data_IF_878225015588
#
_entry.id   IF_878225015588
#
_cell.length_a   1.000
_cell.length_b   1.000
_cell.length_c   1.000
_cell.angle_alpha   90.00
_cell.angle_beta   90.00
_cell.angle_gamma   90.00
#
_symmetry.space_group_name_H-M   'P 1'
#
loop_
_entity.id
_entity.type
_entity.pdbx_description
1 polymer ?
#
# COMPACT_ATOMS: atom_id res chain seq x y z
N UNK A 1 9.46 8.60 20.93
CA UNK A 1 9.79 8.97 19.44
C UNK A 1 8.41 9.75 18.33
N UNK A 2 7.00 8.63 18.13
CA UNK A 2 5.82 9.30 17.04
C UNK A 2 5.21 10.34 17.86
N UNK A 3 5.12 10.67 19.22
CA UNK A 3 4.40 11.72 19.53
C UNK A 3 5.45 13.09 19.73
N UNK A 4 6.42 13.16 19.29
CA UNK A 4 7.58 14.22 19.37
C UNK A 4 8.19 14.21 18.31
N UNK A 5 7.73 13.67 17.12
CA UNK A 5 8.30 14.00 15.55
C UNK A 5 7.80 15.07 15.34
N UNK A 6 8.80 16.31 14.94
CA UNK A 6 8.67 16.89 13.67
C UNK A 6 9.24 16.26 12.56
N UNK A 7 8.55 17.07 11.12
CA UNK A 7 9.15 17.12 9.98
C UNK A 7 9.60 17.78 10.34
N UNK A 8 11.46 17.44 9.01
CA UNK A 8 12.62 18.74 9.07
C UNK A 8 11.52 19.83 8.50
N UNK A 9 11.52 19.89 7.10
CA UNK A 9 11.05 20.27 6.50
C UNK A 9 9.21 20.37 5.72
N UNK A 10 8.76 21.28 5.06
CA UNK A 10 7.60 21.11 4.11
C UNK A 10 7.61 19.77 3.11
N UNK A 11 6.47 19.63 2.51
CA UNK A 11 6.50 19.06 1.69
C UNK A 11 6.89 19.20 0.16
N UNK A 12 8.27 18.48 -0.02
CA UNK A 12 8.71 18.76 -1.81
C UNK A 12 7.71 18.97 -3.03
N UNK A 13 7.84 19.47 -3.60
CA UNK A 13 7.80 19.43 -5.22
C UNK A 13 7.33 18.11 -5.57
N UNK A 14 7.95 17.23 -5.50
CA UNK A 14 8.18 15.37 -5.88
C UNK A 14 7.10 15.23 -4.93
N UNK A 15 6.86 15.06 -3.89
CA UNK A 15 6.12 14.42 -2.87
C UNK A 15 4.90 15.06 -3.16
N UNK A 16 4.36 16.29 -3.44
CA UNK A 16 3.32 17.15 -4.19
C UNK A 16 2.85 16.28 -5.23
N UNK A 17 4.05 16.12 -6.67
CA UNK A 17 3.81 15.93 -7.69
C UNK A 17 2.88 14.39 -7.93
N UNK A 18 3.59 13.31 -6.97
CA UNK A 18 3.02 11.86 -6.39
C UNK A 18 1.92 12.13 -5.74
N UNK A 19 1.84 12.65 -4.74
CA UNK A 19 0.54 12.63 -4.39
C UNK A 19 -0.83 12.88 -5.74
N UNK A 20 -0.86 14.23 -5.72
CA UNK A 20 -1.56 14.52 -7.01
C UNK A 20 -1.81 13.47 -7.92
N UNK A 21 -0.59 12.71 -9.04
CA UNK A 21 -0.71 11.72 -9.75
C UNK A 21 -1.17 10.69 -9.03
N UNK A 22 -0.95 10.27 -8.23
CA UNK A 22 -1.98 8.92 -6.99
C UNK A 22 -3.40 8.95 -6.83
N UNK A 23 -3.52 10.50 -6.63
CA UNK A 23 -4.85 10.87 -6.58
C UNK A 23 -5.96 10.42 -7.98
N UNK A 24 -5.37 10.98 -9.04
CA UNK A 24 -5.60 11.26 -9.98
C UNK A 24 -5.96 9.72 -10.87
N UNK A 25 -4.97 9.02 -10.38
CA UNK A 25 -5.17 7.51 -10.52
C UNK A 25 -6.42 6.37 -10.03
N UNK A 26 -6.33 7.06 -8.76
CA UNK A 26 -7.25 6.60 -7.56
C UNK A 26 -8.46 7.17 -8.39
N UNK A 27 -8.80 8.22 -8.65
CA UNK A 27 -9.88 8.75 -9.14
C UNK A 27 -10.26 8.06 -10.25
N UNK A 28 -9.23 7.83 -11.63
CA UNK A 28 -9.79 7.33 -12.54
C UNK A 28 -10.36 5.61 -12.09
N UNK A 29 -9.54 5.11 -11.14
CA UNK A 29 -10.15 3.69 -11.01
C UNK A 29 -11.21 3.87 -10.23
N UNK A 30 -11.81 4.91 -9.46
CA UNK A 30 -13.11 5.20 -9.12
C UNK A 30 -14.28 5.21 -10.07
N UNK A 31 -14.21 5.89 -11.23
CA UNK A 31 -14.73 6.25 -11.98
C UNK A 31 -15.22 5.08 -12.88
N UNK A 32 -13.68 4.01 -13.04
CA UNK A 32 -14.35 2.90 -14.13
C UNK A 32 -15.31 1.92 -12.95
N UNK A 33 -14.80 1.90 -12.23
CA UNK A 33 -16.15 1.14 -10.67
C UNK A 33 -16.88 1.32 -10.92
N UNK A 34 -17.65 2.33 -10.93
CA UNK A 34 -18.58 3.10 -10.67
C UNK A 34 -19.23 2.99 -12.41
N UNK A 35 -18.58 3.66 -13.12
CA UNK A 35 -19.16 3.53 -14.48
C UNK A 35 -19.31 1.83 -15.04
N UNK A 36 -18.97 0.69 -14.67
CA UNK A 36 -18.97 -0.69 -14.35
C UNK A 36 -19.78 -1.51 -13.72
N UNK A 37 -20.88 -0.49 -12.83
CA UNK A 37 -21.38 -1.26 -11.23
C UNK A 37 -20.18 -2.19 -10.82
N UNK A 38 -18.88 -2.27 -10.32
CA UNK A 38 -18.24 -3.45 -9.84
C UNK A 38 -17.25 -2.36 -8.65
N UNK A 39 -18.23 -1.08 -8.12
CA UNK A 39 -18.00 -0.70 -7.04
C UNK A 39 -17.24 -1.59 -5.85
N UNK A 40 -17.82 -2.37 -5.62
CA UNK A 40 -17.11 -3.42 -4.74
C UNK A 40 -15.64 -3.86 -4.78
N UNK A 41 -14.98 -3.83 -5.84
CA UNK A 41 -13.87 -4.05 -6.16
C UNK A 41 -12.87 -2.83 -5.49
N UNK A 42 -13.41 -1.73 -5.03
CA UNK A 42 -12.70 -0.74 -4.69
C UNK A 42 -11.99 -1.07 -2.95
N UNK A 43 -12.64 -2.41 -2.49
CA UNK A 43 -12.19 -2.62 -1.62
C UNK A 43 -10.86 -3.69 -1.99
N UNK A 44 -10.65 -3.74 -3.50
CA UNK A 44 -9.14 -4.77 -3.36
C UNK A 44 -8.13 -4.40 -2.71
N UNK A 45 -7.16 -4.84 -2.26
CA UNK A 45 -6.01 -4.43 -1.06
C UNK A 45 -5.30 -3.32 -2.03
N UNK A 46 -5.17 -3.19 -3.36
CA UNK A 46 -4.15 -2.46 -3.55
C UNK A 46 -4.80 -0.80 -4.01
N UNK A 47 -6.30 -0.97 -4.25
CA UNK A 47 -7.48 0.81 -3.92
C UNK A 47 -7.08 0.70 -2.77
N UNK A 48 -7.13 -0.16 -1.64
CA UNK A 48 -7.34 0.32 -0.30
C UNK A 48 -5.93 1.18 0.12
N UNK A 49 -5.00 0.41 -0.62
CA UNK A 49 -3.44 0.82 -0.53
C UNK A 49 -3.20 2.11 -0.98
N UNK A 50 -3.68 2.28 -2.01
CA UNK A 50 -3.82 3.55 -2.79
C UNK A 50 -4.45 4.91 -1.57
N UNK A 51 -5.51 4.47 -1.17
CA UNK A 51 -6.30 5.19 -0.74
C UNK A 51 -5.48 5.48 0.99
N UNK A 52 -5.12 4.79 1.14
CA UNK A 52 -4.25 4.73 2.39
C UNK A 52 -3.32 5.36 2.29
N UNK A 53 -2.59 5.08 1.05
CA UNK A 53 -1.14 6.10 1.10
C UNK A 53 -1.30 7.86 0.84
N UNK A 54 -2.58 8.01 -0.04
CA UNK A 54 -3.08 8.94 0.16
C UNK A 54 -3.92 9.72 1.28
N UNK A 55 -4.69 9.30 2.08
CA UNK A 55 -4.44 9.95 3.11
C UNK A 55 -3.30 9.69 4.28
N UNK A 56 -2.17 8.69 4.47
CA UNK A 56 -0.76 9.43 5.18
C UNK A 56 -0.04 10.72 4.04
N UNK A 57 -0.44 10.73 2.98
CA UNK A 57 0.34 11.92 2.30
C UNK A 57 -0.22 13.21 2.57
N UNK A 58 -1.29 13.05 2.20
CA UNK A 58 -2.68 14.29 3.20
C UNK A 58 -2.61 14.97 4.48
N UNK A 59 -2.53 13.91 5.29
CA UNK A 59 -2.22 13.88 6.93
C UNK A 59 -2.04 15.60 7.24
N UNK A 60 -2.72 16.57 7.80
CA UNK A 60 -2.44 17.66 8.00
C UNK A 60 -0.91 17.66 8.88
N UNK A 61 -1.06 17.29 10.65
CA UNK A 61 -0.23 17.02 11.31
C UNK A 61 0.63 16.15 10.83
N UNK A 62 1.99 15.69 10.57
CA UNK A 62 2.59 14.69 10.74
C UNK A 62 3.41 14.80 12.13
N UNK A 63 2.98 15.65 13.51
CA UNK A 63 3.13 15.11 14.79
C UNK A 63 2.33 14.01 14.85
N UNK A 64 1.27 13.86 14.60
CA UNK A 64 0.24 13.00 15.15
C UNK A 64 0.74 11.63 14.74
N UNK A 65 0.83 10.30 15.74
CA UNK A 65 1.84 9.11 15.59
C UNK A 65 0.95 8.37 14.07
N UNK A 66 -0.36 8.49 14.26
CA UNK A 66 -1.08 8.03 13.19
C UNK A 66 -0.65 7.47 11.38
N UNK A 67 -0.10 8.68 10.87
CA UNK A 67 0.43 8.56 9.64
C UNK A 67 1.61 7.86 9.66
N UNK A 68 2.68 7.76 10.74
CA UNK A 68 4.13 7.15 10.79
C UNK A 68 3.52 5.43 10.82
N UNK A 69 2.17 5.29 12.18
CA UNK A 69 2.08 3.94 12.00
C UNK A 69 1.42 3.26 10.65
N UNK A 70 -0.03 4.06 10.10
CA UNK A 70 -0.36 3.39 8.74
C UNK A 70 0.83 3.39 7.66
N UNK A 71 2.02 4.04 7.22
CA UNK A 71 3.16 4.22 6.92
C UNK A 71 3.93 2.89 7.40
N UNK A 72 3.99 2.13 8.29
CA UNK A 72 4.89 1.37 8.64
C UNK A 72 4.15 0.17 8.29
N UNK A 73 2.54 -0.14 8.83
CA UNK A 73 2.04 -1.23 8.88
C UNK A 73 2.09 -1.49 6.66
N UNK A 74 1.80 -0.33 6.45
CA UNK A 74 1.49 0.01 4.91
C UNK A 74 3.14 -0.83 4.33
N UNK A 75 4.53 -0.63 4.98
CA UNK A 75 5.56 -1.31 4.21
C UNK A 75 5.83 -2.52 4.46
N UNK A 76 4.91 -3.45 5.14
CA UNK A 76 4.61 -4.76 5.28
C UNK A 76 3.53 -5.06 4.15
N UNK A 77 2.88 -4.74 3.90
CA UNK A 77 1.81 -4.95 2.83
C UNK A 77 2.15 -4.54 1.60
N UNK A 78 3.36 -3.81 1.39
CA UNK A 78 3.45 -3.10 -0.21
C UNK A 78 4.04 -4.37 -0.90
N UNK A 79 4.08 -5.45 -0.46
CA UNK A 79 3.97 -7.11 -1.56
C UNK A 79 3.11 -7.15 -1.97
N UNK A 80 1.84 -6.77 -1.79
CA UNK A 80 0.28 -7.07 -2.95
C UNK A 80 0.65 -6.32 -4.14
N UNK A 81 1.12 -4.80 -4.09
CA UNK A 81 1.59 -4.04 -5.24
C UNK A 81 2.58 -4.85 -6.31
N UNK A 82 3.58 -5.53 -5.64
CA UNK A 82 4.18 -6.30 -6.24
C UNK A 82 4.09 -7.37 -6.80
N UNK A 83 3.20 -7.96 -6.40
CA UNK A 83 2.40 -9.22 -7.04
C UNK A 83 1.47 -9.32 -8.08
N UNK A 84 0.63 -7.98 -7.73
CA UNK A 84 -0.30 -7.67 -8.67
C UNK A 84 0.43 -7.29 -10.36
N UNK A 85 1.82 -6.71 -9.65
CA UNK A 85 2.47 -6.78 -11.43
C UNK A 85 3.24 -7.65 -11.76
N UNK A 86 3.46 -8.86 -10.54
CA UNK A 86 3.89 -10.31 -11.38
C UNK A 86 3.13 -11.04 -12.06
N UNK A 87 1.89 -10.87 -11.73
CA UNK A 87 0.85 -11.82 -12.02
C UNK A 87 -0.36 -11.17 -12.07
N UNK A 88 -0.58 -10.67 -12.83
CA UNK A 88 -1.91 -9.31 -13.15
C UNK A 88 -2.96 -9.64 -13.22
N UNK A 89 -4.02 -9.42 -12.49
CA UNK A 89 -5.64 -9.95 -13.10
C UNK A 89 -6.41 -9.07 -13.70
N UNK A 90 -6.26 -9.34 -15.07
CA UNK A 90 -6.81 -8.11 -16.16
C UNK A 90 -8.43 -8.49 -16.61
N UNK A 91 -8.52 -9.77 -16.26
CA UNK A 91 -10.35 -9.83 -16.83
C UNK A 91 -11.21 -9.05 -16.75
N UNK A 92 -11.54 -8.41 -15.84
CA UNK A 92 -12.27 -7.41 -15.38
C UNK A 92 -11.95 -5.87 -16.34
N UNK A 93 -11.06 -5.71 -16.58
CA UNK A 93 -10.32 -4.23 -17.14
C UNK A 93 -10.95 -4.28 -18.78
N UNK A 94 -11.76 -3.47 -19.38
CA UNK A 94 -12.52 -3.61 -20.16
C UNK A 94 -12.54 -2.47 -20.91
N UNK A 95 -12.63 -1.35 -19.84
CA UNK A 95 -12.70 0.04 -20.38
C UNK A 95 -11.35 0.84 -20.87
N UNK A 96 -11.37 1.84 -21.96
CA UNK A 96 -10.61 2.43 -22.31
C UNK A 96 -9.56 2.86 -21.22
N UNK A 97 -8.24 2.83 -21.16
CA UNK A 97 -7.31 3.14 -20.28
C UNK A 97 -7.20 2.01 -19.15
N UNK A 98 -8.35 1.43 -18.67
CA UNK A 98 -8.38 0.65 -17.26
C UNK A 98 -6.73 -0.36 -16.87
N UNK A 99 -6.33 -0.45 -18.23
CA UNK A 99 -5.20 -1.59 -18.18
C UNK A 99 -3.96 -0.44 -18.03
N UNK A 100 -3.93 -0.07 -18.70
CA UNK A 100 -2.85 1.38 -18.54
C UNK A 100 -2.90 2.06 -16.94
N UNK A 101 -3.85 2.15 -16.37
CA UNK A 101 -4.14 3.15 -15.02
C UNK A 101 -3.39 1.98 -14.00
N UNK A 102 -4.05 0.74 -14.12
CA UNK A 102 -3.85 -0.42 -13.36
C UNK A 102 -1.92 -0.30 -13.16
N UNK A 103 -1.09 -0.36 -14.19
CA UNK A 103 0.30 -0.64 -14.27
C UNK A 103 0.79 1.01 -13.57
N UNK A 104 0.03 1.94 -13.95
CA UNK A 104 -0.02 3.19 -13.59
C UNK A 104 -0.03 3.34 -11.83
N UNK A 105 -0.64 3.08 -11.66
CA UNK A 105 -1.67 2.96 -9.97
C UNK A 105 -0.13 2.13 -9.23
N UNK A 106 -0.07 0.76 -9.77
CA UNK A 106 0.07 -0.14 -9.12
C UNK A 106 2.19 0.22 -8.75
N UNK A 107 2.25 0.77 -9.66
CA UNK A 107 3.58 1.22 -9.70
C UNK A 107 3.71 2.79 -8.64
N UNK A 108 2.89 3.51 -8.51
CA UNK A 108 2.64 4.64 -8.04
C UNK A 108 2.41 4.28 -6.33
N UNK A 109 1.60 3.14 -6.15
CA UNK A 109 1.63 2.20 -4.93
C UNK A 109 3.36 1.83 -4.10
N UNK A 110 3.82 1.50 -5.23
CA UNK A 110 5.83 1.12 -4.70
C UNK A 110 6.54 2.34 -4.39
N UNK A 111 6.39 3.63 -5.41
CA UNK A 111 6.80 4.81 -5.83
C UNK A 111 6.63 5.26 -4.51
N UNK A 112 5.69 5.92 -3.68
CA UNK A 112 5.12 6.65 -2.99
C UNK A 112 5.95 6.15 -1.76
N UNK A 113 5.78 5.23 -1.40
CA UNK A 113 6.09 4.82 0.01
C UNK A 113 7.68 4.70 0.00
N UNK A 114 8.58 4.34 -1.22
CA UNK A 114 9.93 4.74 -0.91
C UNK A 114 10.57 6.06 -1.07
N UNK A 115 9.83 7.29 -1.82
CA UNK A 115 9.88 8.54 -1.52
C UNK A 115 9.41 8.79 -0.35
N UNK A 116 8.42 8.64 0.54
CA UNK A 116 8.14 8.82 2.22
C UNK A 116 9.14 8.59 2.72
N UNK A 117 10.02 7.37 2.40
CA UNK A 117 11.04 6.73 3.44
C UNK A 117 12.30 7.90 2.95
N UNK A 118 12.81 8.14 1.58
CA UNK A 118 13.27 9.28 1.38
C UNK A 118 13.65 10.58 1.72
N UNK A 119 12.06 11.39 1.82
CA UNK A 119 11.69 12.23 2.47
C UNK A 119 12.19 12.75 3.84
N UNK A 120 12.27 11.20 4.50
CA UNK A 120 12.42 11.65 6.03
C UNK A 120 11.08 12.95 7.14
N UNK A 121 10.01 12.50 6.47
CA UNK A 121 8.95 12.96 6.71
C UNK A 121 8.30 12.43 7.88
N UNK A 122 8.57 11.07 7.56
CA UNK A 122 7.73 10.12 8.59
C UNK A 122 8.86 9.17 9.57
N UNK A 123 8.44 9.00 10.49
CA UNK A 123 8.64 8.14 11.34
C UNK A 123 8.86 7.21 10.84
N UNK A 124 10.18 5.82 10.44
CA UNK A 124 10.23 4.84 9.70
C UNK A 124 10.72 4.05 11.09
N UNK A 125 9.78 3.04 11.75
CA UNK A 125 9.99 2.16 12.87
C UNK A 125 11.28 1.02 12.43
N UNK A 126 12.03 0.87 13.78
CA UNK A 126 13.04 -0.52 13.19
C UNK A 126 11.87 -1.77 12.43
N UNK A 127 12.29 -2.48 11.83
CA UNK A 127 11.85 -3.70 11.04
C UNK A 127 12.05 -4.86 12.23
N UNK A 128 10.24 -5.02 12.89
CA UNK A 128 10.33 -5.96 14.03
C UNK A 128 9.64 -6.77 13.69
N UNK A 129 9.50 -7.95 14.69
CA UNK A 129 8.28 -9.55 14.68
C UNK A 129 6.87 -8.53 14.89
N UNK A 130 6.92 -7.66 16.17
CA UNK A 130 5.67 -7.33 16.64
C UNK A 130 4.92 -6.57 15.42
N UNK A 131 5.56 -5.38 15.09
CA UNK A 131 5.25 -5.57 13.80
C UNK A 131 4.63 -5.61 12.80
N UNK A 132 6.00 -6.58 12.37
CA UNK A 132 5.20 -7.35 11.41
C UNK A 132 3.96 -8.41 11.56
N UNK A 133 3.87 -9.07 13.00
CA UNK A 133 2.60 -10.05 13.20
C UNK A 133 1.72 -8.78 13.17
N UNK A 134 1.68 -7.95 14.17
CA UNK A 134 0.15 -6.68 13.90
C UNK A 134 0.12 -6.67 12.45
N UNK A 135 0.86 -6.18 11.72
CA UNK A 135 0.30 -5.95 10.33
C UNK A 135 -0.15 -7.36 9.71
N UNK A 136 0.49 -7.97 9.73
CA UNK A 136 -0.18 -9.34 9.09
C UNK A 136 -1.74 -9.73 9.59
N UNK A 137 -1.53 -9.70 11.12
CA UNK A 137 -3.60 -9.76 11.69
C UNK A 137 -4.09 -8.70 11.48
N UNK A 138 -3.82 -7.75 11.16
CA UNK A 138 -4.33 -6.44 10.95
C UNK A 138 -5.26 -6.63 9.24
N UNK A 139 -3.87 -7.22 8.14
CA UNK A 139 -4.19 -7.47 6.72
C UNK A 139 -5.26 -8.91 7.13
N UNK A 140 -4.97 -10.01 7.94
CA UNK A 140 -6.31 -10.98 8.08
C UNK A 140 -7.55 -10.97 8.33
N UNK A 141 -7.75 -9.69 9.44
CA UNK A 141 -8.99 -9.37 10.06
C UNK A 141 -9.54 -8.35 8.08
N UNK A 142 -9.06 -8.12 8.27
CA UNK A 142 -9.45 -7.08 6.47
C UNK A 142 -9.93 -8.05 5.83
N UNK A 143 -8.81 -9.12 5.25
CA UNK A 143 -9.11 -9.95 4.02
C UNK A 143 -10.47 -11.55 4.33
N UNK A 144 -10.16 -11.61 5.91
CA UNK A 144 -10.96 -13.12 6.10
C UNK A 144 -12.24 -12.51 6.48
N UNK A 145 -12.46 -12.29 7.95
CA UNK A 145 -13.83 -11.02 8.26
C UNK A 145 -14.71 -10.32 7.31
N UNK A 146 -14.01 -9.03 6.94
CA UNK A 146 -14.43 -7.83 6.36
C UNK A 146 -14.31 -8.56 4.89
N UNK A 147 -13.97 -8.97 4.02
CA UNK A 147 -14.15 -9.06 2.93
C UNK A 147 -14.74 -10.50 2.38
N UNK A 148 -14.35 -11.24 3.53
CA UNK A 148 -15.47 -12.51 3.33
C UNK A 148 -16.99 -12.31 3.45
N UNK A 149 -17.19 -11.22 4.30
CA UNK A 149 -18.95 -11.45 4.87
C UNK A 149 -19.52 -10.67 3.35
N UNK A 150 -18.93 -9.33 3.17
CA UNK A 150 -18.71 -8.58 1.92
C UNK A 150 -19.00 -9.50 0.61
N UNK A 151 -17.84 -10.58 0.30
CA UNK A 151 -18.40 -11.64 -0.77
C UNK A 151 -19.56 -12.40 -0.52
N UNK A 152 -19.93 -12.64 0.62
CA UNK A 152 -20.82 -13.60 0.71
C UNK A 152 -22.36 -13.29 0.33
N UNK A 153 -22.26 -12.25 0.72
CA UNK A 153 -23.31 -11.12 0.98
C UNK A 153 -23.69 -10.52 -0.79
N UNK A 154 -22.82 -10.32 -1.33
CA UNK A 154 -23.05 -9.39 -2.95
C UNK A 154 -22.37 -10.71 -3.99
N UNK A 155 -21.86 -11.69 -3.90
CA UNK A 155 -21.66 -12.67 -4.61
C UNK A 155 -19.96 -12.17 -5.02
N UNK A 156 -19.57 -10.91 -5.33
CA UNK A 156 -17.99 -10.49 -5.96
C UNK A 156 -17.06 -11.57 -5.02
N UNK A 157 -15.91 -11.54 -5.84
CA UNK A 157 -14.84 -12.60 -5.60
C UNK A 157 -14.01 -11.54 -5.04
N UNK A 158 -14.36 -10.95 -3.86
CA UNK A 158 -13.32 -9.65 -3.56
C UNK A 158 -12.02 -10.59 -3.12
N UNK A 159 -10.92 -10.20 -3.80
CA UNK A 159 -9.38 -10.75 -3.55
C UNK A 159 -9.29 -12.17 -3.63
N UNK A 160 -10.01 -13.17 -3.55
CA UNK A 160 -9.86 -14.61 -4.06
C UNK A 160 -10.78 -14.94 -2.68
N UNK A 161 -11.43 -14.34 -1.71
CA UNK A 161 -11.80 -15.27 -0.65
C UNK A 161 -12.87 -15.95 -1.13
N UNK A 162 -13.39 -16.41 -2.05
CA UNK A 162 -14.36 -17.37 -2.28
C UNK A 162 -13.96 -18.41 -3.41
N UNK A 163 -13.50 -17.88 -4.44
CA UNK A 163 -12.64 -18.86 -5.36
C UNK A 163 -11.19 -18.42 -5.87
N UNK A 164 -9.92 -19.22 -6.14
CA UNK A 164 -8.89 -18.99 -6.36
C UNK A 164 -8.84 -18.02 -7.28
N UNK A 165 -7.42 -17.16 -7.39
CA UNK A 165 -7.09 -16.47 -8.68
C UNK A 165 -7.12 -17.81 -9.46
N UNK A 166 -6.32 -17.41 -10.83
CA UNK A 166 -6.30 -18.14 -12.21
C UNK A 166 -4.69 -18.34 -12.48
N UNK A 167 -4.42 -18.70 -11.29
CA UNK A 167 -2.88 -19.39 -11.46
C UNK A 167 -2.80 -20.84 -11.00
N UNK A 168 -2.45 -21.97 -12.08
CA UNK A 168 -2.91 -23.10 -11.75
C UNK A 168 -2.43 -23.74 -10.42
N UNK A 169 -1.35 -23.54 -10.06
CA UNK A 169 -1.03 -23.86 -8.55
C UNK A 169 -1.79 -23.96 -7.65
N UNK A 170 -2.56 -22.63 -7.79
CA UNK A 170 -3.77 -22.27 -6.65
C UNK A 170 -4.78 -22.90 -6.76
N UNK A 171 -5.39 -23.02 -8.13
CA UNK A 171 -6.57 -23.87 -8.70
C UNK A 171 -6.42 -25.67 -8.05
N UNK A 172 -4.98 -26.13 -8.54
CA UNK A 172 -5.07 -27.13 -7.95
C UNK A 172 -4.70 -27.81 -6.53
N UNK A 173 -4.80 -26.51 -5.98
CA UNK A 173 -4.24 -26.79 -4.02
C UNK A 173 -6.10 -27.27 -3.74
N UNK A 174 -7.10 -26.92 -4.11
CA UNK A 174 -8.54 -26.85 -4.37
C UNK A 174 -8.96 -25.76 -2.60
N UNK A 175 -9.33 -26.49 -2.01
CA UNK A 175 -9.94 -25.98 -0.12
C UNK A 175 -8.40 -25.20 -0.18
N UNK A 176 -7.46 -25.93 -0.22
CA UNK A 176 -6.29 -25.34 0.69
C UNK A 176 -5.85 -24.06 0.62
N UNK A 177 -6.15 -23.88 -0.94
CA UNK A 177 -5.67 -22.43 -1.78
C UNK A 177 -5.19 -21.42 -0.63
N UNK A 178 -6.31 -21.13 0.62
CA UNK A 178 -6.56 -19.48 1.16
C UNK A 178 -5.44 -19.71 2.15
N UNK A 179 -5.22 -20.92 2.95
CA UNK A 179 -4.30 -21.30 3.80
C UNK A 179 -2.84 -20.84 2.77
N UNK A 180 -2.35 -21.67 2.11
CA UNK A 180 -1.37 -21.21 0.97
C UNK A 180 -1.11 -19.46 0.90
N UNK A 181 -2.07 -18.92 0.22
CA UNK A 181 -2.23 -17.36 0.28
C UNK A 181 -1.86 -16.82 1.34
N UNK A 182 -2.36 -17.18 2.23
CA UNK A 182 -1.94 -16.41 4.14
C UNK A 182 -0.80 -16.72 4.16
N UNK A 183 -0.02 -18.09 4.08
CA UNK A 183 1.79 -18.28 4.32
C UNK A 183 1.75 -17.61 3.42
N UNK A 184 1.75 -17.46 1.82
CA UNK A 184 2.59 -17.06 1.38
C UNK A 184 2.22 -15.07 1.44
N UNK A 185 1.51 -14.64 1.80
CA UNK A 185 1.07 -13.19 2.73
C UNK A 185 2.38 -13.29 3.63
N UNK A 186 2.24 -13.86 4.88
CA UNK A 186 3.11 -13.63 5.96
C UNK A 186 4.40 -13.83 5.34
N UNK A 187 4.85 -14.44 4.61
CA UNK A 187 6.39 -14.77 4.51
C UNK A 187 6.78 -13.42 3.23
N UNK A 188 5.73 -12.96 2.29
CA UNK A 188 6.40 -12.02 1.79
C UNK A 188 6.30 -10.60 2.37
N UNK A 189 4.95 -10.32 3.53
CA UNK A 189 5.33 -8.65 4.17
C UNK A 189 6.61 -9.65 5.35
N UNK A 190 7.32 -10.42 5.57
CA UNK A 190 8.26 -10.58 6.08
C UNK A 190 9.54 -10.17 5.35
N UNK A 191 9.80 -10.33 4.02
CA UNK A 191 10.92 -10.46 3.01
C UNK A 191 10.27 -8.60 2.28
N UNK A 192 9.34 -8.24 2.39
CA UNK A 192 9.13 -6.97 2.04
C UNK A 192 9.45 -6.06 3.03
N UNK A 193 9.23 -5.84 4.27
CA UNK A 193 9.66 -5.11 5.17
C UNK A 193 11.49 -5.16 5.46
N UNK A 194 11.58 -6.70 6.13
CA UNK A 194 12.98 -7.10 6.48
C UNK A 194 14.12 -6.37 5.10
N UNK A 195 13.90 -7.36 3.81
CA UNK A 195 14.72 -7.09 2.94
C UNK A 195 14.35 -6.34 1.98
N UNK A 196 13.51 -5.88 1.62
CA UNK A 196 13.29 -4.96 0.23
C UNK A 196 13.63 -4.09 0.95
N UNK A 197 12.90 -3.10 1.98
CA UNK A 197 12.52 -1.76 2.65
C UNK A 197 13.60 -1.47 2.83
N UNK A 198 14.07 -2.66 4.20
CA UNK A 198 15.33 -3.00 4.95
C UNK A 198 17.01 -2.47 3.88
N UNK A 199 17.00 -3.07 2.51
CA UNK A 199 17.87 -2.76 1.83
C UNK A 199 17.95 -1.29 1.26
N UNK A 200 16.64 -0.78 0.62
CA UNK A 200 16.25 0.15 0.36
C UNK A 200 16.74 1.48 1.36
N UNK A 201 16.13 1.53 2.58
CA UNK A 201 16.83 1.81 3.83
C UNK A 201 18.80 1.86 3.86
N UNK A 202 19.30 0.86 3.77
CA UNK A 202 20.49 0.89 3.71
C UNK A 202 21.44 1.51 2.85
N UNK A 203 20.68 1.35 1.54
CA UNK A 203 21.62 2.09 0.31
C UNK A 203 21.20 3.34 -0.24
N UNK A 204 19.93 4.51 0.26
CA UNK A 204 19.22 5.17 -0.08
C UNK A 204 20.35 6.39 0.52
N UNK A 205 20.73 7.68 -0.42
CA UNK A 205 21.94 8.34 -0.58
C UNK A 205 21.38 9.09 0.89
N UNK A 206 21.90 9.91 1.73
CA UNK A 206 21.42 10.71 2.62
C UNK A 206 20.88 11.68 2.46
N UNK A 207 19.95 12.51 2.80
CA UNK A 207 19.57 13.45 2.16
C UNK A 207 19.81 14.63 3.04
N UNK A 208 20.92 15.32 2.56
CA UNK A 208 21.72 16.70 3.52
C UNK A 208 21.03 16.91 4.10
N UNK A 209 20.40 17.47 5.50
CA UNK A 209 19.90 18.42 5.95
C UNK A 209 20.64 19.70 6.04
N UNK A 210 20.18 20.52 5.09
CA UNK A 210 20.92 22.26 5.37
C UNK A 210 20.49 22.81 6.25
N UNK A 211 21.17 23.08 7.17
CA UNK A 211 20.89 24.03 7.91
C UNK A 211 19.94 25.30 7.64
N UNK A 212 18.90 25.42 7.60
CA UNK A 212 17.73 26.62 7.61
C UNK A 212 18.12 26.95 8.99
N UNK A 213 18.65 26.79 9.92
CA UNK A 213 18.35 27.83 11.46
C UNK A 213 19.33 28.44 11.32
N UNK A 214 19.65 29.49 10.85
CA UNK A 214 20.26 30.91 11.00
C UNK A 214 19.95 32.21 10.43
N UNK A 215 18.93 32.16 10.20
CA UNK A 215 17.80 33.33 10.18
C UNK A 215 16.72 34.05 10.68
N UNK A 216 16.68 33.37 11.88
CA UNK A 216 16.08 34.58 12.96
C UNK A 216 16.80 34.76 14.33
N UNK A 217 17.71 35.17 13.94
CA UNK A 217 18.02 36.12 15.15
C UNK A 217 19.03 37.65 14.11
N UNK A 218 18.47 38.23 14.56
CA UNK A 218 18.61 39.77 14.16
C UNK A 218 17.47 40.74 14.61
#
# INVERSE_FOLDING_TARGET
MLTTFQPPYPPSSTEIGILVVLTLSFLVTVIHKIASNTVMFLLQPCHVSAGLLIAVMMWPDKRSPIPHLLLNVYLHTAWGAIAALLFPDLRDHEMLGEVTNFFVEHGLILIAPAYLLYSKRYVVMPASLDMALFSFFLYAFYHCPVLQVLALRTAYNLNYVLVPPSLTILIELGPWYRITMYTIALISMMVTRFILFGLYLAVMPEKRLFNVKKEKSL
#
